data_IF_876561939662
#
_entry.id   IF_876561939662
#
_cell.length_a   1.000
_cell.length_b   1.000
_cell.length_c   1.000
_cell.angle_alpha   90.00
_cell.angle_beta   90.00
_cell.angle_gamma   90.00
#
_symmetry.space_group_name_H-M   'P 1'
#
loop_
_entity.id
_entity.type
_entity.pdbx_description
1 polymer ?
#
# COMPACT_ATOMS: atom_id res chain seq x y z
N UNK A 1 17.57 -11.38 42.07
CA UNK A 1 17.59 -11.14 40.70
C UNK A 1 15.96 -11.47 39.60
N UNK A 2 14.80 -10.31 39.91
CA UNK A 2 13.83 -10.26 39.22
C UNK A 2 13.51 -8.71 38.53
N UNK A 3 14.23 -7.75 39.21
CA UNK A 3 14.56 -6.60 38.31
C UNK A 3 14.73 -6.51 37.23
N UNK A 4 16.11 -7.21 36.92
CA UNK A 4 16.35 -7.01 34.85
C UNK A 4 15.17 -7.75 34.29
N UNK A 5 14.50 -8.53 34.55
CA UNK A 5 13.21 -9.41 33.86
C UNK A 5 12.14 -8.45 34.06
N UNK A 6 11.73 -7.79 34.72
CA UNK A 6 10.70 -6.76 34.90
C UNK A 6 10.85 -5.57 33.92
N UNK A 7 12.39 -4.98 33.75
CA UNK A 7 12.53 -3.87 32.58
C UNK A 7 12.71 -4.64 31.21
N UNK A 8 12.99 -5.73 31.30
CA UNK A 8 12.87 -6.57 30.15
C UNK A 8 11.42 -6.68 29.65
N UNK A 9 10.86 -6.85 30.56
CA UNK A 9 8.81 -6.90 30.12
C UNK A 9 7.91 -5.21 30.11
N UNK A 10 8.83 -4.40 30.45
CA UNK A 10 8.31 -3.24 30.91
C UNK A 10 8.83 -2.35 28.98
N UNK A 11 9.78 -2.91 28.45
CA UNK A 11 10.31 -2.41 27.26
C UNK A 11 8.73 -3.39 26.46
N UNK A 12 7.46 -3.38 26.99
CA UNK A 12 6.43 -3.96 26.13
C UNK A 12 6.87 -2.28 25.01
N UNK A 13 7.43 -2.55 23.38
CA UNK A 13 7.61 -1.94 22.65
C UNK A 13 6.19 -1.55 22.55
N UNK A 14 5.91 -0.39 22.70
CA UNK A 14 4.75 0.60 22.16
C UNK A 14 5.23 0.54 21.01
N UNK A 15 4.83 0.15 19.90
CA UNK A 15 5.06 0.12 18.45
C UNK A 15 4.12 1.29 17.88
N UNK A 16 3.93 2.39 18.33
CA UNK A 16 3.58 3.72 18.07
C UNK A 16 3.35 3.53 16.31
N UNK A 17 2.86 3.10 15.96
CA UNK A 17 2.74 2.87 14.32
C UNK A 17 1.69 3.37 13.94
N UNK A 18 1.28 4.48 13.24
CA UNK A 18 0.25 5.44 12.63
C UNK A 18 -0.28 4.98 11.39
N UNK A 19 -1.29 4.50 10.84
CA UNK A 19 -1.60 3.97 9.56
C UNK A 19 -2.33 4.74 9.29
N UNK A 20 -2.44 5.16 7.53
CA UNK A 20 -3.46 6.05 6.58
C UNK A 20 -3.96 4.56 6.09
N UNK A 21 -5.41 5.06 5.58
CA UNK A 21 -5.71 4.20 4.47
C UNK A 21 -6.47 5.26 3.40
N UNK A 22 -5.87 5.19 1.96
CA UNK A 22 -6.35 5.62 1.06
C UNK A 22 -7.78 5.23 0.07
N UNK A 23 -8.36 6.29 0.07
CA UNK A 23 -9.36 4.85 -1.18
C UNK A 23 -9.42 6.32 -2.11
N UNK A 24 -8.79 5.97 -3.13
CA UNK A 24 -9.36 6.42 -4.82
C UNK A 24 -8.39 6.01 -5.99
N UNK A 25 -8.34 6.76 -6.74
CA UNK A 25 -7.83 6.01 -7.98
C UNK A 25 -6.50 7.90 -8.25
N UNK A 26 -5.60 6.76 -8.94
CA UNK A 26 -4.28 8.26 -9.34
C UNK A 26 -4.21 7.85 -10.79
N UNK A 27 -4.48 9.01 -11.78
CA UNK A 27 -4.72 8.98 -12.82
C UNK A 27 -3.26 9.24 -13.45
N UNK A 28 -2.87 8.42 -14.22
CA UNK A 28 -1.62 8.71 -15.03
C UNK A 28 -1.74 8.93 -16.72
N UNK A 29 -0.75 9.00 -17.18
CA UNK A 29 -0.77 8.99 -18.85
C UNK A 29 -0.79 7.76 -19.42
N UNK A 30 -1.63 7.69 -20.51
CA UNK A 30 -2.13 6.00 -20.80
C UNK A 30 -1.20 5.06 -21.12
N UNK A 31 0.38 5.70 -21.71
CA UNK A 31 1.29 4.77 -21.77
C UNK A 31 1.93 4.87 -20.54
N UNK A 32 1.87 5.01 -19.64
CA UNK A 32 2.52 4.57 -18.60
C UNK A 32 2.40 3.26 -18.24
N UNK A 33 3.53 2.28 -18.25
CA UNK A 33 3.31 0.53 -17.53
C UNK A 33 2.77 0.86 -16.00
N UNK A 34 1.83 -0.10 -15.26
CA UNK A 34 1.60 -0.32 -13.88
C UNK A 34 3.19 -0.63 -13.46
N UNK A 35 4.00 -1.27 -14.07
CA UNK A 35 5.72 -1.91 -13.11
C UNK A 35 6.16 0.02 -13.58
N UNK A 36 6.50 0.77 -13.85
CA UNK A 36 7.10 1.98 -14.11
C UNK A 36 6.27 3.03 -13.28
N UNK A 37 5.00 3.17 -12.84
CA UNK A 37 4.06 3.51 -12.07
C UNK A 37 4.53 2.86 -10.26
N UNK A 38 4.45 1.74 -10.12
CA UNK A 38 4.93 1.26 -8.81
C UNK A 38 5.93 0.94 -8.37
N UNK A 39 7.19 1.46 -9.21
CA UNK A 39 8.73 1.73 -9.09
C UNK A 39 8.37 3.36 -8.23
N UNK A 40 8.04 4.26 -9.08
CA UNK A 40 7.54 5.65 -8.50
C UNK A 40 6.69 5.76 -7.45
N UNK A 41 5.95 5.27 -7.17
CA UNK A 41 5.28 5.00 -6.00
C UNK A 41 5.27 4.29 -4.99
N UNK A 42 6.14 3.37 -4.83
CA UNK A 42 7.24 2.54 -3.54
C UNK A 42 8.40 3.70 -3.67
N UNK A 43 8.88 4.31 -4.45
CA UNK A 43 10.05 5.24 -4.24
C UNK A 43 10.01 6.47 -3.30
N UNK A 44 8.75 6.69 -4.42
CA UNK A 44 7.55 8.12 -3.05
C UNK A 44 8.09 7.92 -1.08
N UNK A 45 7.47 6.80 -1.19
CA UNK A 45 6.69 5.71 -0.06
C UNK A 45 8.45 6.09 0.66
N UNK A 46 9.20 5.37 0.14
CA UNK A 46 10.61 4.57 0.95
C UNK A 46 11.23 6.13 0.74
N UNK A 47 11.24 6.61 0.31
CA UNK A 47 11.96 8.16 0.33
C UNK A 47 11.28 8.81 1.60
N UNK A 48 10.51 8.62 2.23
CA UNK A 48 9.59 9.34 3.78
C UNK A 48 9.97 8.19 4.37
N UNK A 49 10.76 7.23 4.40
CA UNK A 49 10.62 6.31 5.74
C UNK A 49 9.34 5.79 5.97
N UNK A 50 8.28 5.85 4.83
CA UNK A 50 7.35 5.14 5.41
C UNK A 50 7.19 3.69 4.91
N UNK A 51 6.23 2.75 5.21
CA UNK A 51 6.01 1.63 4.50
C UNK A 51 4.50 1.47 3.81
N UNK A 52 4.68 0.65 2.48
CA UNK A 52 3.27 0.72 2.10
C UNK A 52 2.88 -0.90 2.14
N UNK A 53 1.80 -1.25 2.64
CA UNK A 53 1.26 -2.25 2.65
C UNK A 53 0.05 -2.61 1.73
N UNK A 54 0.28 -3.27 0.58
CA UNK A 54 -0.75 -3.77 -0.55
C UNK A 54 -0.36 -3.77 -1.85
N UNK A 55 -1.20 -4.02 -2.29
CA UNK A 55 -0.88 -4.00 -3.82
C UNK A 55 -1.40 -3.08 -4.84
N UNK A 56 -1.67 -3.10 -6.21
CA UNK A 56 -1.71 -2.27 -7.27
C UNK A 56 -2.92 -3.19 -8.39
N UNK A 57 -3.80 -2.38 -8.64
CA UNK A 57 -4.22 -3.23 -9.78
C UNK A 57 -4.92 -1.73 -10.72
N UNK A 58 -4.92 -2.42 -12.02
CA UNK A 58 -5.14 -1.31 -13.28
C UNK A 58 -6.01 -1.77 -13.21
N UNK A 59 -7.35 -0.34 -13.48
CA UNK A 59 -8.51 0.43 -13.51
C UNK A 59 -8.45 0.81 -15.23
N UNK A 60 -9.28 0.64 -16.14
CA UNK A 60 -9.68 0.88 -17.51
C UNK A 60 -11.51 0.68 -17.48
N UNK A 61 -11.71 2.24 -17.77
CA UNK A 61 -13.03 2.43 -17.75
C UNK A 61 -13.98 1.92 -16.72
N UNK A 62 -12.95 2.49 -15.31
CA UNK A 62 -14.03 1.78 -14.10
C UNK A 62 -14.24 0.16 -13.79
N UNK A 63 -13.22 -0.77 -14.45
CA UNK A 63 -13.37 -1.75 -14.41
C UNK A 63 -11.99 -2.44 -14.07
N UNK A 64 -11.52 -3.16 -13.19
CA UNK A 64 -10.76 -3.54 -12.71
C UNK A 64 -10.03 -4.33 -13.69
N UNK A 65 -8.51 -4.61 -14.03
CA UNK A 65 -7.89 -5.78 -14.88
C UNK A 65 -7.76 -7.06 -14.52
N UNK A 66 -8.22 -7.80 -14.43
CA UNK A 66 -7.38 -9.43 -14.02
C UNK A 66 -6.12 -9.42 -14.98
N UNK A 67 -5.26 -10.60 -14.12
CA UNK A 67 -3.66 -11.12 -14.85
C UNK A 67 -3.79 -10.74 -16.17
N UNK A 68 -5.02 -11.87 -16.63
CA UNK A 68 -4.99 -12.31 -18.13
C UNK A 68 -5.77 -11.06 -18.71
N UNK A 69 -6.11 -10.21 -18.71
CA UNK A 69 -6.54 -8.97 -19.42
C UNK A 69 -7.74 -8.78 -19.64
N UNK A 70 -8.75 -9.71 -19.08
CA UNK A 70 -10.31 -9.14 -18.89
C UNK A 70 -10.55 -8.33 -18.15
N UNK A 71 -11.62 -7.65 -18.65
CA UNK A 71 -12.54 -7.21 -16.91
C UNK A 71 -12.89 -7.91 -16.44
N UNK A 72 -13.04 -7.30 -15.36
CA UNK A 72 -13.44 -7.70 -14.02
C UNK A 72 -14.62 -7.14 -13.13
N UNK A 73 -14.84 -6.92 -12.11
CA UNK A 73 -15.81 -6.08 -11.30
C UNK A 73 -15.51 -4.67 -11.44
N UNK A 74 -16.74 -3.91 -11.72
CA UNK A 74 -16.58 -2.43 -11.91
C UNK A 74 -16.46 -2.10 -10.36
N UNK A 75 -15.81 -0.89 -10.37
CA UNK A 75 -15.15 0.02 -9.25
C UNK A 75 -16.10 0.29 -8.55
N UNK A 76 -17.00 0.92 -9.23
CA UNK A 76 -18.38 1.94 -8.20
C UNK A 76 -19.42 1.12 -7.74
N UNK A 77 -19.36 -0.47 -8.15
CA UNK A 77 -20.01 -1.35 -7.35
C UNK A 77 -19.86 -1.53 -6.09
N UNK A 78 -20.69 -0.22 -5.03
CA UNK A 78 -21.06 -0.61 -3.42
C UNK A 78 -21.64 -1.37 -3.49
#
# INVERSE_FOLDING_TARGET
MPIMFILFQKLKVIDLRKEFEIQGCVEVAADLSQEVFWNKFIGFIEANDWTFGGGINEIVDGFYINSDGTKGRYVLNE
#
